data_IF_379724873177
#
_entry.id   IF_379724873177
#
_cell.length_a   1.000
_cell.length_b   1.000
_cell.length_c   1.000
_cell.angle_alpha   90.00
_cell.angle_beta   90.00
_cell.angle_gamma   90.00
#
_symmetry.space_group_name_H-M   'P 1'
#
loop_
_entity.id
_entity.type
_entity.pdbx_description
1 polymer ?
#
# COMPACT_ATOMS: atom_id res chain seq x y z
N UNK A 1 5.15 -14.97 5.78
CA UNK A 1 6.22 -14.34 5.02
C UNK A 1 6.52 -13.27 3.65
N UNK A 2 5.87 -12.00 4.04
CA UNK A 2 5.27 -11.30 3.39
C UNK A 2 6.07 -10.93 1.91
N UNK A 3 6.04 -11.29 0.73
CA UNK A 3 6.62 -11.24 -0.22
C UNK A 3 6.60 -9.72 -0.41
N UNK A 4 8.12 -9.21 -0.87
CA UNK A 4 8.47 -7.73 -1.00
C UNK A 4 8.02 -7.76 -2.24
N UNK A 5 7.65 -6.43 -2.94
CA UNK A 5 7.94 -5.71 -3.69
C UNK A 5 9.29 -5.47 -4.42
N UNK A 6 8.96 -5.52 -5.74
CA UNK A 6 10.68 -5.85 -6.54
C UNK A 6 11.15 -4.30 -6.85
N UNK A 7 9.77 -3.23 -6.85
CA UNK A 7 10.47 -1.70 -7.37
C UNK A 7 11.83 -1.26 -6.83
N UNK A 8 12.15 -0.83 -7.28
CA UNK A 8 14.02 0.47 -6.66
C UNK A 8 12.99 1.79 -7.23
N UNK A 9 12.83 2.33 -6.04
CA UNK A 9 12.51 4.19 -6.09
C UNK A 9 13.91 4.82 -5.98
N UNK A 10 13.59 5.49 -6.96
CA UNK A 10 15.03 6.67 -7.01
C UNK A 10 15.16 7.92 -5.73
N UNK A 11 16.17 8.81 -5.47
CA UNK A 11 16.39 9.34 -4.43
C UNK A 11 15.15 10.12 -4.40
N UNK A 12 14.84 10.70 -5.34
CA UNK A 12 13.55 11.76 -5.29
C UNK A 12 12.25 11.32 -4.99
N UNK A 13 12.12 9.93 -6.01
CA UNK A 13 10.75 9.02 -5.15
C UNK A 13 10.89 8.92 -3.98
N UNK A 14 12.23 9.27 -3.08
CA UNK A 14 12.49 8.17 -1.85
C UNK A 14 12.17 9.09 -0.69
N UNK A 15 12.59 10.66 -1.26
CA UNK A 15 12.48 11.92 -0.47
C UNK A 15 11.24 12.45 -0.20
N UNK A 16 9.91 12.26 -1.39
CA UNK A 16 8.63 12.23 -1.24
C UNK A 16 7.85 11.15 -0.52
N UNK A 17 8.44 9.52 -0.42
CA UNK A 17 8.23 8.65 0.66
C UNK A 17 8.41 8.76 1.96
N UNK A 18 9.73 9.70 2.20
CA UNK A 18 10.10 10.23 4.06
C UNK A 18 8.67 11.19 4.06
N UNK A 19 8.62 12.27 3.38
CA UNK A 19 7.29 13.18 3.47
C UNK A 19 6.29 12.29 3.96
N UNK A 20 5.89 11.47 3.19
CA UNK A 20 4.82 10.78 3.84
C UNK A 20 3.59 10.96 3.25
N UNK A 21 2.65 10.62 3.80
CA UNK A 21 0.81 11.28 3.09
C UNK A 21 0.11 11.19 4.74
N UNK A 22 -0.73 12.63 4.65
CA UNK A 22 -1.63 12.38 6.05
C UNK A 22 -2.73 12.64 5.18
N UNK A 23 -3.53 11.35 5.43
CA UNK A 23 -5.11 11.83 5.37
C UNK A 23 -5.83 12.89 5.47
N UNK A 24 -6.38 14.14 4.73
CA UNK A 24 -7.39 14.84 5.33
C UNK A 24 -9.00 14.48 5.42
N UNK A 25 -9.36 13.46 4.84
CA UNK A 25 -10.97 13.16 5.28
C UNK A 25 -11.01 11.60 5.59
N UNK A 26 -12.44 11.05 5.51
CA UNK A 26 -12.79 10.07 5.61
C UNK A 26 -12.94 9.38 3.85
N UNK A 27 -12.53 9.99 2.64
CA UNK A 27 -12.42 8.97 1.62
C UNK A 27 -10.95 8.47 1.74
N UNK A 28 -10.13 9.14 1.90
CA UNK A 28 -8.99 9.08 2.48
C UNK A 28 -7.89 7.81 2.96
N UNK A 29 -7.92 6.98 2.77
CA UNK A 29 -7.56 5.51 3.76
C UNK A 29 -6.30 4.97 4.28
N UNK A 30 -5.60 6.09 4.31
CA UNK A 30 -4.09 6.09 4.50
C UNK A 30 -3.18 7.37 5.23
N UNK A 31 -2.95 7.27 6.27
CA UNK A 31 -1.86 7.75 6.83
C UNK A 31 -0.50 6.87 6.42
N UNK A 32 0.18 7.38 5.82
CA UNK A 32 1.89 6.90 5.90
C UNK A 32 3.35 7.84 6.13
N UNK A 33 3.64 7.47 6.95
CA UNK A 33 4.95 8.13 7.26
C UNK A 33 6.48 7.00 8.01
N UNK A 34 7.45 7.51 8.10
CA UNK A 34 8.89 7.29 7.81
C UNK A 34 9.18 7.64 9.25
N UNK A 35 10.25 6.66 10.08
CA UNK A 35 10.70 6.65 11.12
C UNK A 35 11.80 5.96 10.77
N UNK A 36 13.35 6.85 10.55
CA UNK A 36 14.85 6.48 10.40
C UNK A 36 14.44 5.93 8.48
N UNK A 37 14.74 4.66 8.45
CA UNK A 37 14.30 3.87 7.32
C UNK A 37 12.93 2.49 7.13
N UNK A 38 12.19 3.05 8.06
CA UNK A 38 10.93 2.36 8.40
C UNK A 38 9.64 3.12 7.77
N UNK A 39 9.42 2.61 6.60
CA UNK A 39 7.62 3.10 6.13
C UNK A 39 6.42 2.35 7.01
N UNK A 40 5.88 3.16 7.63
CA UNK A 40 4.39 3.13 8.52
C UNK A 40 3.38 3.00 7.70
N UNK A 41 2.30 2.07 7.31
CA UNK A 41 0.94 2.21 6.72
C UNK A 41 0.01 1.92 7.69
N UNK A 42 -0.64 3.18 7.90
CA UNK A 42 -1.41 3.02 8.81
C UNK A 42 -3.20 3.34 7.75
N UNK A 43 -4.39 2.40 8.68
CA UNK A 43 -5.90 3.29 7.98
C UNK A 43 -5.61 4.64 8.69
N UNK A 44 -6.27 5.16 8.10
CA UNK A 44 -6.55 6.93 8.53
C UNK A 44 -8.02 7.25 9.66
N UNK A 45 -8.95 6.30 9.94
CA UNK A 45 -9.76 5.99 10.68
C UNK A 45 -9.55 5.34 12.33
N UNK A 46 -8.97 4.07 11.76
CA UNK A 46 -8.80 3.19 13.42
C UNK A 46 -7.10 3.96 13.55
N UNK A 47 -6.60 4.30 12.94
CA UNK A 47 -5.06 4.15 13.57
C UNK A 47 -4.22 3.21 13.19
N UNK A 48 -4.86 1.85 12.95
CA UNK A 48 -4.41 -0.07 12.57
C UNK A 48 -3.15 0.74 11.91
N UNK A 49 -2.06 0.31 12.22
CA UNK A 49 -0.69 -0.15 11.34
C UNK A 49 -1.24 -1.73 10.77
N UNK A 50 -0.96 -1.36 9.36
CA UNK A 50 -1.46 -2.40 8.12
C UNK A 50 0.29 -3.07 7.75
N UNK A 51 0.94 -1.74 7.75
CA UNK A 51 2.54 -2.46 7.39
C UNK A 51 3.21 -1.60 7.77
N UNK A 52 4.69 -1.91 8.35
CA UNK A 52 5.54 -1.68 8.25
C UNK A 52 6.93 -1.92 7.15
N UNK A 53 7.37 -1.59 6.54
CA UNK A 53 8.49 -1.44 5.46
C UNK A 53 9.74 -1.35 5.61
N UNK A 54 10.88 -1.70 5.89
CA UNK A 54 12.17 -1.36 5.59
C UNK A 54 12.77 -1.23 4.54
N UNK A 55 13.35 -0.33 4.03
CA UNK A 55 14.36 0.47 3.10
C UNK A 55 15.84 0.21 3.25
N UNK A 56 16.33 0.63 2.20
CA UNK A 56 17.39 -0.02 2.23
C UNK A 56 18.28 0.76 1.12
N UNK A 57 19.31 1.36 0.80
CA UNK A 57 20.18 1.70 -0.12
C UNK A 57 20.86 0.22 -0.85
N UNK A 58 20.51 -0.13 -1.66
CA UNK A 58 20.60 -1.25 -2.25
C UNK A 58 20.92 -0.79 -4.12
N UNK A 59 21.73 -0.84 -4.87
CA UNK A 59 21.59 -0.37 -6.22
C UNK A 59 20.07 0.92 -6.50
N UNK A 60 19.86 1.31 -5.43
CA UNK A 60 18.88 2.23 -5.28
C UNK A 60 18.57 1.67 -3.98
N UNK A 61 16.74 2.67 -4.12
CA UNK A 61 16.47 2.64 -2.72
C UNK A 61 15.10 1.45 -2.68
N UNK A 62 15.48 0.36 -2.43
CA UNK A 62 14.37 -0.80 -2.02
C UNK A 62 14.06 -1.57 -0.73
N UNK A 63 12.43 -1.72 -0.49
CA UNK A 63 11.86 -2.36 0.80
C UNK A 63 13.17 -3.76 0.21
N UNK A 64 13.42 -4.18 2.13
CA UNK A 64 14.28 -5.24 2.47
C UNK A 64 13.35 -6.00 3.07
N UNK A 65 12.77 -5.26 3.93
CA UNK A 65 11.56 -6.15 4.84
C UNK A 65 10.59 -5.99 5.11
N UNK A 66 9.25 -6.85 5.33
CA UNK A 66 8.09 -5.58 5.61
C UNK A 66 7.52 -6.79 6.75
N UNK A 67 6.41 -6.48 7.12
CA UNK A 67 5.61 -7.15 8.42
C UNK A 67 4.16 -6.61 7.92
N UNK A 68 3.34 -7.56 8.24
CA UNK A 68 1.55 -6.97 8.28
C UNK A 68 1.34 -7.47 9.35
N UNK A 69 -0.12 -6.44 9.72
CA UNK A 69 -0.95 -6.86 10.95
C UNK A 69 -1.38 -8.52 10.66
N UNK A 70 -1.13 -9.42 11.20
CA UNK A 70 -1.73 -10.43 11.18
C UNK A 70 -3.05 -10.96 11.65
N UNK A 71 -3.77 -10.10 12.78
CA UNK A 71 -4.58 -9.67 13.35
C UNK A 71 -6.14 -9.92 11.94
N UNK A 72 -6.56 -11.02 11.72
CA UNK A 72 -7.81 -10.62 11.22
C UNK A 72 -9.07 -10.05 11.17
N UNK A 73 -8.72 -9.61 12.55
CA UNK A 73 -9.85 -8.48 12.94
C UNK A 73 -9.75 -6.89 12.69
N UNK A 74 -8.33 -6.94 12.65
CA UNK A 74 -7.79 -5.64 11.80
C UNK A 74 -7.23 -5.13 10.83
N UNK A 75 -7.04 -6.25 10.04
CA UNK A 75 -6.88 -6.21 8.89
C UNK A 75 -7.02 -7.73 7.86
N UNK A 76 -7.85 -8.05 7.16
CA UNK A 76 -7.95 -9.08 6.66
C UNK A 76 -6.74 -9.53 5.87
N UNK A 77 -6.60 -10.92 6.21
CA UNK A 77 -5.77 -12.19 5.56
C UNK A 77 -6.06 -12.15 4.14
N UNK A 78 -5.42 -12.00 3.31
CA UNK A 78 -5.57 -12.26 1.72
C UNK A 78 -4.33 -12.67 1.00
N UNK A 79 -3.59 -12.80 1.89
CA UNK A 79 -2.25 -13.83 1.56
C UNK A 79 -1.15 -13.11 1.14
N UNK A 80 0.29 -13.44 1.12
CA UNK A 80 1.26 -12.81 1.01
C UNK A 80 1.59 -11.73 -0.29
N UNK A 81 0.70 -12.27 -1.40
CA UNK A 81 0.76 -12.04 -2.73
C UNK A 81 -0.46 -10.47 -2.82
N UNK A 82 -1.07 -10.46 -2.03
CA UNK A 82 -1.73 -9.06 -1.67
C UNK A 82 -0.89 -7.98 -0.97
N UNK A 83 -0.59 -8.42 -0.19
CA UNK A 83 -0.07 -7.56 0.85
C UNK A 83 1.07 -6.97 0.05
N UNK A 84 2.25 -7.73 -0.80
CA UNK A 84 3.29 -7.48 -1.31
C UNK A 84 2.89 -5.93 -2.43
N UNK A 85 1.45 -6.40 -3.42
CA UNK A 85 0.67 -5.21 -4.10
C UNK A 85 0.33 -4.26 -3.27
N UNK A 86 -0.37 -4.15 -2.15
CA UNK A 86 -0.78 -3.09 -1.45
C UNK A 86 0.20 -2.55 -0.89
N UNK A 87 1.01 -3.08 -0.27
CA UNK A 87 2.12 -2.29 -0.18
C UNK A 87 2.82 -0.97 -0.97
N UNK A 88 3.09 -1.72 -2.37
CA UNK A 88 3.88 -1.01 -3.28
C UNK A 88 2.62 -0.29 -3.48
N UNK A 89 1.48 -0.61 -4.30
CA UNK A 89 0.09 0.20 -4.19
C UNK A 89 -0.14 1.89 -3.73
N UNK A 90 -0.06 1.30 -2.26
CA UNK A 90 -0.54 2.38 -1.30
C UNK A 90 0.90 3.42 -1.99
N UNK A 91 2.06 2.86 -1.42
CA UNK A 91 3.66 4.13 -1.94
C UNK A 91 3.72 4.64 -3.10
N UNK A 92 2.95 3.69 -4.23
CA UNK A 92 3.11 4.71 -5.94
C UNK A 92 1.47 5.25 -6.19
N UNK A 93 0.43 5.25 -5.60
CA UNK A 93 -0.67 5.46 -6.21
C UNK A 93 -0.61 6.88 -4.92
N UNK A 94 -0.53 6.64 -3.47
CA UNK A 94 -1.27 7.59 -2.30
C UNK A 94 -0.05 8.08 -2.15
N UNK A 95 1.12 8.34 -2.07
CA UNK A 95 2.56 8.71 -1.72
C UNK A 95 3.23 9.59 -2.73
N UNK A 96 3.23 8.85 -4.03
CA UNK A 96 3.86 9.12 -5.22
C UNK A 96 3.31 10.08 -6.16
N UNK A 97 1.50 9.60 -6.01
CA UNK A 97 0.64 9.99 -7.22
C UNK A 97 0.67 9.76 -8.22
N UNK A 98 1.03 8.58 -8.36
CA UNK A 98 1.00 7.64 -9.60
C UNK A 98 -0.84 6.95 -10.07
N UNK A 99 -0.65 7.11 -11.51
CA UNK A 99 -1.93 6.31 -11.53
C UNK A 99 -1.72 4.34 -11.13
N UNK A 100 -0.73 3.98 -11.25
CA UNK A 100 -0.58 2.31 -11.21
C UNK A 100 -1.38 1.42 -11.49
N UNK A 101 -1.63 1.72 -12.90
CA UNK A 101 -2.65 1.12 -13.49
C UNK A 101 -2.68 -0.50 -13.69
N UNK A 102 -1.29 -1.28 -13.44
CA UNK A 102 -0.97 -2.52 -13.25
C UNK A 102 -1.30 -2.85 -12.03
N UNK A 103 -0.89 -2.39 -11.19
CA UNK A 103 -1.14 -2.38 -9.73
C UNK A 103 -2.65 -2.50 -9.43
N UNK A 104 -3.47 -1.84 -9.60
CA UNK A 104 -4.83 -1.75 -9.78
C UNK A 104 -5.21 -2.56 -10.19
N UNK A 105 -5.13 -2.88 -11.63
CA UNK A 105 -5.89 -4.60 -12.33
C UNK A 105 -5.10 -5.29 -11.51
N UNK A 106 -3.87 -6.15 -10.80
CA UNK A 106 -3.35 -6.70 -10.13
C UNK A 106 -4.37 -6.65 -8.37
N UNK A 107 -4.88 -5.72 -8.09
CA UNK A 107 -5.42 -6.10 -6.63
C UNK A 107 -7.24 -6.48 -7.56
N UNK A 108 -7.83 -5.77 -8.14
CA UNK A 108 -9.17 -6.16 -8.37
C UNK A 108 -8.76 -7.94 -9.22
N UNK A 109 -7.90 -8.15 -9.99
CA UNK A 109 -7.75 -9.96 -9.97
C UNK A 109 -7.82 -10.88 -8.51
N UNK A 110 -6.40 -9.86 -7.65
CA UNK A 110 -6.68 -11.24 -6.62
C UNK A 110 -7.77 -11.12 -5.53
N UNK A 111 -8.68 -9.73 -5.51
CA UNK A 111 -10.03 -9.43 -5.07
C UNK A 111 -10.67 -10.43 -5.54
N UNK A 112 -11.39 -10.51 -6.83
CA UNK A 112 -11.76 -11.76 -7.48
C UNK A 112 -11.69 -13.15 -7.25
N UNK A 113 -10.52 -13.98 -6.86
CA UNK A 113 -9.82 -15.14 -7.24
C UNK A 113 -10.16 -14.92 -5.19
N UNK A 114 -9.82 -13.86 -4.60
CA UNK A 114 -9.80 -14.47 -3.40
C UNK A 114 -11.90 -14.43 -2.47
N UNK A 115 -12.49 -13.55 -2.87
CA UNK A 115 -13.37 -13.67 -3.32
C UNK A 115 -15.04 -14.65 -3.73
N UNK A 116 -14.07 -15.91 -4.82
CA UNK A 116 -14.51 -16.27 -5.74
C UNK A 116 -15.53 -15.97 -6.62
N UNK A 117 -15.86 -14.48 -6.71
CA UNK A 117 -16.60 -13.94 -7.93
C UNK A 117 -15.98 -13.52 -9.22
N UNK A 118 -16.54 -13.77 -9.66
CA UNK A 118 -16.04 -13.14 -11.71
C UNK A 118 -16.51 -12.13 -11.78
N UNK A 119 -17.86 -11.41 -11.17
CA UNK A 119 -18.07 -10.24 -11.31
C UNK A 119 -18.13 -8.96 -9.91
N UNK A 120 -16.46 -8.69 -9.98
CA UNK A 120 -15.95 -7.68 -8.71
C UNK A 120 -15.85 -6.37 -9.38
N UNK A 121 -16.49 -5.52 -9.02
CA UNK A 121 -16.21 -3.85 -9.86
C UNK A 121 -14.80 -3.33 -9.32
N UNK A 122 -13.95 -3.18 -10.26
CA UNK A 122 -12.54 -3.08 -9.87
C UNK A 122 -12.59 -1.48 -9.06
N UNK A 123 -13.86 -0.32 -9.59
CA UNK A 123 -13.65 0.88 -8.73
C UNK A 123 -14.19 0.91 -7.42
N UNK A 124 -15.12 -0.25 -6.91
CA UNK A 124 -15.70 -0.57 -5.67
C UNK A 124 -14.51 -1.29 -5.03
N UNK A 125 -13.96 -2.01 -5.40
CA UNK A 125 -12.65 -2.41 -4.43
C UNK A 125 -11.41 -1.41 -4.58
N UNK A 126 -10.97 -0.71 -5.11
CA UNK A 126 -10.10 0.35 -5.27
C UNK A 126 -10.44 1.30 -3.99
N UNK A 127 -12.13 2.16 -4.42
CA UNK A 127 -12.59 2.92 -3.68
C UNK A 127 -12.39 2.03 -2.13
N UNK A 128 -12.15 1.17 -2.01
CA UNK A 128 -12.95 0.21 -0.61
C UNK A 128 -11.07 0.05 0.09
N UNK A 129 -10.33 -0.19 -0.33
CA UNK A 129 -9.09 -0.66 -0.15
C UNK A 129 -7.70 0.95 -0.01
N UNK A 130 -7.88 1.49 -1.21
CA UNK A 130 -7.05 2.56 -1.28
C UNK A 130 -7.91 3.93 -1.04
N UNK A 131 -8.90 3.95 -1.23
CA UNK A 131 -9.54 5.21 -1.24
C UNK A 131 -9.42 6.23 -2.42
N UNK A 132 -9.64 7.40 -1.97
CA UNK A 132 -9.66 9.02 -3.08
C UNK A 132 -7.62 9.31 -2.06
N UNK A 133 -7.11 10.06 -3.43
CA UNK A 133 -5.67 10.64 -3.03
C UNK A 133 -6.21 12.51 -3.31
N UNK A 134 -6.57 13.53 -2.07
CA UNK A 134 -6.25 14.44 -2.85
C UNK A 134 -5.47 15.11 -3.88
N UNK A 135 -6.14 15.90 -4.77
CA UNK A 135 -5.07 16.61 -5.63
C UNK A 135 -4.47 15.64 -6.81
N UNK A 136 -5.03 14.17 -7.59
CA UNK A 136 -5.16 13.26 -8.08
C UNK A 136 -5.95 13.82 -9.40
#
# INVERSE_FOLDING_TARGET
MTRLPGRVWTDEEWEQIRRGYRARDMDEKWNVFVEDDVLFLHRSWTGHGVYEATFALDRGRRIVSAVAEGDGKRYRDMGDDYDCLMLELVISMIVLGEPATELRAGLAALTATASGRTDVDAGVVEHSALGLRSGS
#
